data_IF_771259837038
#
_entry.id   IF_771259837038
#
_cell.length_a   1.000
_cell.length_b   1.000
_cell.length_c   1.000
_cell.angle_alpha   90.00
_cell.angle_beta   90.00
_cell.angle_gamma   90.00
#
_symmetry.space_group_name_H-M   'P 1'
#
loop_
_entity.id
_entity.type
_entity.pdbx_description
1 polymer ?
#
# COMPACT_ATOMS: atom_id res chain seq x y z
N UNK A 1 7.29 10.04 13.53
CA UNK A 1 6.36 9.20 13.55
C UNK A 1 7.02 7.86 13.51
N UNK A 2 5.94 6.81 14.18
CA UNK A 2 6.47 5.48 14.70
C UNK A 2 6.61 4.82 13.58
N UNK A 3 6.86 4.92 12.48
CA UNK A 3 6.80 3.77 11.15
C UNK A 3 8.15 3.62 10.25
N UNK A 4 9.41 4.50 11.07
CA UNK A 4 10.77 4.58 10.49
C UNK A 4 11.11 2.81 10.43
N UNK A 5 12.38 2.42 9.45
CA UNK A 5 13.47 1.54 9.98
C UNK A 5 13.94 1.88 11.44
N UNK A 6 13.83 3.28 11.59
CA UNK A 6 13.94 3.00 13.04
C UNK A 6 13.62 2.79 13.93
N UNK A 7 12.64 2.18 13.68
CA UNK A 7 11.27 1.65 15.07
C UNK A 7 11.77 0.33 15.14
N UNK A 8 11.80 -0.72 13.80
CA UNK A 8 12.04 -1.65 14.48
C UNK A 8 13.45 -1.90 14.84
N UNK A 9 14.39 -0.78 14.26
CA UNK A 9 15.96 -1.48 14.93
C UNK A 9 15.79 -1.00 16.18
N UNK A 10 14.78 -0.01 16.47
CA UNK A 10 14.44 0.19 18.33
C UNK A 10 13.86 -1.01 19.27
N UNK A 11 13.04 -1.50 18.44
CA UNK A 11 12.04 -2.51 18.68
C UNK A 11 13.24 -3.93 19.17
N UNK A 12 14.51 -4.42 18.23
CA UNK A 12 14.92 -5.19 18.23
C UNK A 12 16.02 -4.81 19.81
N UNK A 13 16.50 -3.49 20.04
CA UNK A 13 17.05 -2.54 21.20
C UNK A 13 16.62 -3.03 22.18
N UNK A 14 15.26 -3.16 21.97
CA UNK A 14 13.97 -3.07 23.26
C UNK A 14 14.08 -4.78 23.91
N UNK A 15 14.14 -5.66 22.90
CA UNK A 15 13.87 -7.28 23.30
C UNK A 15 15.07 -7.46 23.88
N UNK A 16 16.32 -6.94 23.83
CA UNK A 16 17.32 -7.72 24.85
C UNK A 16 17.30 -7.12 25.86
N UNK A 17 16.36 -6.04 26.53
CA UNK A 17 16.39 -6.25 27.55
C UNK A 17 14.77 -6.01 28.55
N UNK A 18 13.55 -6.41 27.75
CA UNK A 18 12.32 -6.14 27.88
C UNK A 18 12.06 -7.58 28.14
N UNK A 19 10.97 -8.00 28.98
CA UNK A 19 10.32 -9.53 29.09
C UNK A 19 9.44 -10.28 28.59
N UNK A 20 9.06 -8.91 27.41
CA UNK A 20 7.90 -8.88 26.83
C UNK A 20 7.84 -7.51 25.60
N UNK A 21 6.86 -8.47 24.53
CA UNK A 21 7.08 -6.83 23.86
C UNK A 21 5.22 -6.56 23.38
N UNK A 22 4.29 -5.66 23.50
CA UNK A 22 3.55 -6.10 22.92
C UNK A 22 3.13 -4.79 22.12
N UNK A 23 3.28 -4.97 20.95
CA UNK A 23 2.77 -3.93 20.01
C UNK A 23 1.41 -3.68 18.95
N UNK A 24 0.79 -2.79 19.53
CA UNK A 24 -0.22 -2.84 18.74
C UNK A 24 -0.28 -1.50 17.90
N UNK A 25 -0.72 -1.59 16.48
CA UNK A 25 -1.07 -1.36 15.17
C UNK A 25 -2.40 -1.75 14.03
N UNK A 26 -2.79 -0.27 13.85
CA UNK A 26 -3.68 -0.75 12.83
C UNK A 26 -3.07 -0.78 11.16
N UNK A 27 -2.01 -0.53 10.93
CA UNK A 27 -1.11 -0.80 9.49
C UNK A 27 -0.70 -1.99 9.52
N UNK A 28 -1.16 -3.08 8.61
CA UNK A 28 -1.48 -4.45 8.30
C UNK A 28 0.08 -4.63 7.56
N UNK A 29 0.72 -3.46 6.51
CA UNK A 29 1.76 -3.61 5.79
C UNK A 29 2.68 -3.71 6.90
N UNK A 30 2.78 -2.51 8.08
CA UNK A 30 3.97 -2.38 9.20
C UNK A 30 3.85 -4.30 9.86
N UNK A 31 2.97 -4.73 10.30
CA UNK A 31 2.64 -5.84 11.16
C UNK A 31 3.06 -7.06 9.91
N UNK A 32 2.61 -6.79 8.73
CA UNK A 32 3.93 -8.01 7.78
C UNK A 32 5.05 -8.13 7.85
N UNK A 33 5.68 -6.68 7.80
CA UNK A 33 7.21 -6.74 7.46
C UNK A 33 7.96 -6.72 9.25
N UNK A 34 7.10 -6.40 9.59
CA UNK A 34 7.39 -6.85 11.42
C UNK A 34 7.64 -8.36 11.41
N UNK A 35 6.18 -8.95 10.88
CA UNK A 35 6.26 -10.85 11.17
C UNK A 35 7.25 -10.90 10.24
N UNK A 36 7.67 -10.76 9.07
CA UNK A 36 9.07 -11.39 8.55
C UNK A 36 10.11 -11.05 9.11
N UNK A 37 10.62 -10.43 9.91
CA UNK A 37 11.63 -9.66 10.26
C UNK A 37 11.67 -10.81 12.14
N UNK A 38 10.93 -11.52 12.48
CA UNK A 38 11.22 -12.26 13.67
C UNK A 38 11.09 -13.71 13.71
N UNK A 39 11.24 -14.18 15.13
CA UNK A 39 11.36 -15.72 14.58
C UNK A 39 9.90 -15.90 15.28
N UNK A 40 9.52 -16.48 14.32
CA UNK A 40 7.56 -16.78 14.54
C UNK A 40 6.88 -17.52 15.79
N UNK A 41 8.21 -18.43 15.90
CA UNK A 41 7.85 -19.49 17.18
C UNK A 41 7.68 -18.50 18.60
N UNK A 42 8.18 -17.43 18.37
CA UNK A 42 8.46 -16.36 19.68
C UNK A 42 6.96 -15.48 19.88
N UNK A 43 6.11 -15.75 18.53
CA UNK A 43 5.34 -14.11 18.28
C UNK A 43 3.87 -14.99 18.03
N UNK A 44 2.92 -13.83 18.94
CA UNK A 44 1.45 -14.54 19.01
C UNK A 44 1.24 -13.25 18.52
N UNK A 45 0.37 -13.30 16.95
CA UNK A 45 -0.86 -12.59 16.23
C UNK A 45 -1.80 -12.43 16.54
N UNK A 46 -2.28 -11.24 17.15
CA UNK A 46 -3.82 -11.15 17.95
C UNK A 46 -4.59 -9.65 16.87
N UNK A 47 -5.73 -10.03 17.00
CA UNK A 47 -6.59 -9.43 16.36
C UNK A 47 -7.94 -8.89 16.97
N UNK A 48 -8.37 -7.74 17.15
CA UNK A 48 -9.87 -7.69 18.05
C UNK A 48 -10.94 -7.33 16.83
N UNK A 49 -11.77 -8.09 17.40
CA UNK A 49 -12.75 -8.52 16.16
C UNK A 49 -14.38 -8.53 16.53
N UNK A 50 -15.12 -7.68 16.20
CA UNK A 50 -16.33 -7.52 16.76
C UNK A 50 -17.35 -8.86 16.92
N UNK A 51 -18.15 -8.93 17.89
CA UNK A 51 -18.69 -10.24 17.98
C UNK A 51 -20.34 -10.08 18.82
N UNK A 52 -21.22 -10.06 18.10
CA UNK A 52 -22.51 -10.12 18.73
C UNK A 52 -22.30 -8.66 20.22
N UNK A 53 -22.51 -7.68 19.44
CA UNK A 53 -22.71 -6.46 20.20
C UNK A 53 -21.46 -6.31 21.39
N UNK A 54 -20.10 -7.31 21.16
CA UNK A 54 -19.28 -6.98 21.87
C UNK A 54 -17.92 -6.75 21.26
N UNK A 55 -17.12 -7.13 21.60
CA UNK A 55 -15.40 -7.15 21.21
C UNK A 55 -14.93 -8.47 21.78
N UNK A 56 -14.06 -9.27 20.74
CA UNK A 56 -13.10 -10.77 21.33
C UNK A 56 -11.68 -10.32 20.58
N UNK A 57 -10.66 -10.87 21.14
CA UNK A 57 -9.21 -11.30 20.45
C UNK A 57 -9.35 -12.37 20.31
N UNK A 58 -8.86 -12.27 19.03
CA UNK A 58 -8.75 -13.80 18.07
C UNK A 58 -7.80 -13.60 17.96
N UNK A 59 -7.05 -15.28 17.00
CA UNK A 59 -5.74 -15.36 16.40
C UNK A 59 -6.01 -14.60 15.13
N UNK A 60 -5.00 -14.13 14.62
CA UNK A 60 -4.63 -13.26 13.40
C UNK A 60 -3.81 -14.22 12.35
N UNK A 61 -3.97 -14.60 11.30
CA UNK A 61 -3.82 -15.01 10.30
C UNK A 61 -3.04 -14.17 9.23
N UNK A 62 -1.96 -13.60 9.63
CA UNK A 62 -2.00 -12.10 9.23
C UNK A 62 -1.21 -12.55 7.73
N UNK A 63 -0.39 -13.70 7.38
CA UNK A 63 -0.78 -14.10 5.84
C UNK A 63 -1.34 -14.72 5.04
N UNK A 64 -2.30 -15.20 5.50
CA UNK A 64 -3.67 -15.61 4.65
C UNK A 64 -4.34 -13.81 4.67
N UNK A 65 -3.95 -12.77 5.31
CA UNK A 65 -4.80 -11.35 5.36
C UNK A 65 -4.05 -10.70 4.31
N UNK A 66 -2.72 -10.86 4.27
CA UNK A 66 -2.01 -10.46 3.38
C UNK A 66 -1.51 -10.95 2.21
N UNK A 67 -1.89 -11.90 2.04
CA UNK A 67 -2.04 -12.81 0.65
C UNK A 67 -2.29 -11.92 -0.80
N UNK A 68 -3.26 -10.75 -0.35
CA UNK A 68 -3.98 -10.36 -1.86
C UNK A 68 -3.46 -9.42 -2.43
N UNK A 69 -3.63 -8.71 -3.63
CA UNK A 69 -2.82 -8.30 -4.78
C UNK A 69 -2.41 -7.22 -4.34
N UNK A 70 -3.32 -6.15 -3.51
CA UNK A 70 -2.84 -4.91 -3.04
C UNK A 70 -1.20 -4.57 -1.99
N UNK A 71 -1.27 -6.36 -1.57
CA UNK A 71 0.34 -6.52 -0.42
C UNK A 71 1.05 -6.84 -1.77
N UNK A 72 0.90 -7.61 -2.46
CA UNK A 72 1.74 -8.38 -3.66
C UNK A 72 2.02 -6.86 -4.42
N UNK A 73 1.53 -5.93 -4.69
CA UNK A 73 1.80 -4.83 -5.24
C UNK A 73 2.82 -3.91 -4.79
N UNK A 74 2.35 -3.85 -2.98
CA UNK A 74 3.59 -3.02 -2.33
C UNK A 74 4.82 -3.92 -2.23
N UNK A 75 4.80 -5.17 -2.18
CA UNK A 75 6.14 -5.19 -1.67
C UNK A 75 6.96 -5.38 -2.88
N UNK A 76 6.03 -5.80 -4.16
CA UNK A 76 7.03 -5.22 -5.59
C UNK A 76 7.89 -3.71 -5.45
N UNK A 77 6.72 -2.88 -5.37
CA UNK A 77 7.17 -1.58 -5.43
C UNK A 77 8.40 -1.41 -4.22
N UNK A 78 7.65 -1.55 -2.84
CA UNK A 78 9.39 -1.50 -1.80
C UNK A 78 10.30 -2.05 -2.39
N UNK A 79 10.20 -2.91 -3.05
CA UNK A 79 11.29 -3.77 -3.27
C UNK A 79 11.80 -3.37 -4.72
N UNK A 80 11.83 -2.57 -5.32
CA UNK A 80 12.41 -2.01 -6.32
C UNK A 80 12.62 -0.67 -6.27
N UNK A 81 12.19 0.11 -4.99
CA UNK A 81 12.88 1.47 -4.42
C UNK A 81 13.92 0.84 -3.25
N UNK A 82 13.98 -0.29 -3.29
CA UNK A 82 15.48 -1.00 -1.94
C UNK A 82 16.48 -1.26 -3.27
N UNK A 83 16.19 -2.13 -4.36
CA UNK A 83 17.30 -3.15 -5.03
C UNK A 83 17.44 -2.54 -6.34
N UNK A 84 16.03 -1.70 -7.00
CA UNK A 84 16.14 -1.39 -8.37
C UNK A 84 15.84 -2.57 -9.14
N UNK A 85 15.47 -2.59 -10.14
CA UNK A 85 15.30 -3.63 -11.14
C UNK A 85 16.16 -3.27 -12.55
N UNK A 86 16.51 -4.87 -13.65
CA UNK A 86 17.25 -4.74 -14.74
C UNK A 86 16.34 -4.74 -15.80
N UNK A 87 16.50 -3.95 -16.83
CA UNK A 87 15.38 -4.22 -18.14
C UNK A 87 13.98 -3.35 -18.23
N UNK A 88 14.10 -3.32 -19.29
CA UNK A 88 12.70 -2.28 -19.71
C UNK A 88 11.25 -3.45 -18.92
N UNK A 89 11.42 -4.63 -19.18
CA UNK A 89 10.27 -5.13 -19.11
C UNK A 89 9.79 -5.70 -17.45
N UNK A 90 11.18 -5.66 -16.93
CA UNK A 90 10.82 -5.06 -15.53
C UNK A 90 9.86 -3.96 -14.99
N UNK A 91 11.05 -3.07 -15.09
CA UNK A 91 10.40 -1.67 -15.49
C UNK A 91 9.03 -1.33 -15.11
N UNK A 92 8.67 -2.21 -16.53
CA UNK A 92 7.11 -2.39 -16.65
C UNK A 92 6.41 -3.25 -16.07
N UNK A 93 7.00 -4.31 -15.48
CA UNK A 93 6.47 -5.09 -14.35
C UNK A 93 5.75 -4.15 -13.01
N UNK A 94 6.77 -3.25 -12.67
CA UNK A 94 6.90 -2.25 -11.79
C UNK A 94 6.01 -1.29 -12.07
N UNK A 95 6.02 -0.50 -12.87
CA UNK A 95 5.23 0.84 -13.44
C UNK A 95 3.63 -0.08 -13.46
N UNK A 96 3.37 -1.10 -14.20
CA UNK A 96 1.79 -2.18 -13.89
C UNK A 96 1.36 -2.00 -12.25
N UNK A 97 2.18 -2.02 -11.29
CA UNK A 97 1.86 -2.43 -9.80
C UNK A 97 1.41 -0.78 -9.29
N UNK A 98 1.62 0.15 -9.90
CA UNK A 98 1.16 1.61 -9.33
C UNK A 98 0.05 1.51 -9.11
N UNK A 99 -0.95 1.45 -10.32
CA UNK A 99 -2.34 1.54 -10.16
C UNK A 99 -3.17 0.84 -9.18
N UNK A 100 -2.99 -0.50 -9.73
CA UNK A 100 -3.47 -1.49 -8.43
C UNK A 100 -3.60 -1.55 -7.19
N UNK A 101 -1.80 -0.96 -6.48
CA UNK A 101 -1.79 -0.19 -5.33
C UNK A 101 -2.93 0.50 -4.92
N UNK A 102 -2.93 1.46 -5.35
CA UNK A 102 -3.56 2.70 -5.44
C UNK A 102 -5.01 2.57 -5.03
N UNK A 103 -5.55 1.86 -6.18
CA UNK A 103 -6.79 1.05 -6.18
C UNK A 103 -7.19 0.67 -5.07
N UNK A 104 -6.61 -0.31 -4.66
CA UNK A 104 -6.64 -1.33 -2.97
C UNK A 104 -6.88 -0.51 -2.17
N UNK A 105 -5.71 0.37 -2.39
CA UNK A 105 -5.75 1.56 -0.95
C UNK A 105 -6.94 1.85 -0.87
N UNK A 106 -7.22 2.75 -1.83
CA UNK A 106 -8.45 3.89 -2.05
C UNK A 106 -9.69 2.85 -1.53
N UNK A 107 -10.46 1.54 -2.20
CA UNK A 107 -11.03 0.77 -1.89
C UNK A 107 -11.35 0.38 -0.17
N UNK A 108 -9.88 0.02 0.24
CA UNK A 108 -9.93 -0.52 1.69
C UNK A 108 -10.39 0.88 2.56
N UNK A 109 -9.82 2.49 2.00
CA UNK A 109 -9.83 3.64 3.01
C UNK A 109 -11.16 4.25 2.67
N UNK A 110 -12.25 3.50 1.65
CA UNK A 110 -13.04 4.13 1.22
C UNK A 110 -14.36 3.03 1.12
N UNK A 111 -14.50 2.29 2.24
CA UNK A 111 -15.21 1.19 1.78
C UNK A 111 -16.48 1.16 1.23
N UNK A 112 -17.01 0.36 0.10
CA UNK A 112 -18.13 0.93 -0.84
C UNK A 112 -18.31 2.22 -1.55
N UNK A 113 -17.07 3.39 -1.53
CA UNK A 113 -17.10 4.31 -2.28
C UNK A 113 -16.73 3.68 -4.32
N UNK A 114 -16.20 2.66 -3.85
CA UNK A 114 -15.89 2.26 -5.53
C UNK A 114 -16.23 0.96 -5.58
N UNK A 115 -16.60 0.57 -6.76
CA UNK A 115 -16.67 -0.77 -7.62
C UNK A 115 -15.31 -1.85 -7.83
N UNK A 116 -15.35 -2.87 -8.64
CA UNK A 116 -14.68 -3.49 -9.05
C UNK A 116 -14.39 -3.44 -10.54
N UNK A 117 -15.17 -2.30 -11.34
CA UNK A 117 -15.15 -2.21 -12.43
C UNK A 117 -14.29 -0.43 -12.49
N UNK A 118 -14.74 -0.35 -11.41
CA UNK A 118 -14.21 1.15 -11.52
C UNK A 118 -12.64 0.82 -11.88
N UNK A 119 -11.57 2.25 -12.29
CA UNK A 119 -9.83 1.84 -12.30
C UNK A 119 -9.92 3.34 -11.38
N UNK A 120 -8.56 3.83 -11.57
CA UNK A 120 -8.41 4.88 -10.79
C UNK A 120 -8.81 6.33 -11.47
N UNK A 121 -8.47 6.25 -12.71
CA UNK A 121 -9.30 7.25 -13.42
C UNK A 121 -10.40 7.70 -13.09
N UNK A 122 -11.13 7.01 -12.72
CA UNK A 122 -13.04 6.78 -11.72
C UNK A 122 -12.92 7.54 -10.79
N UNK A 123 -11.80 6.60 -10.10
CA UNK A 123 -11.95 7.11 -8.48
C UNK A 123 -11.29 8.58 -8.31
N UNK A 124 -10.32 8.89 -9.24
CA UNK A 124 -10.18 10.27 -9.38
C UNK A 124 -11.61 11.37 -9.82
N UNK A 125 -11.81 11.22 -10.72
CA UNK A 125 -13.61 11.76 -10.86
C UNK A 125 -14.24 11.86 -9.90
N UNK A 126 -14.48 10.78 -8.88
CA UNK A 126 -15.15 10.82 -8.24
C UNK A 126 -14.67 11.44 -6.96
N UNK A 127 -13.42 11.79 -6.34
CA UNK A 127 -12.93 12.76 -5.59
C UNK A 127 -13.33 13.87 -5.86
N UNK A 128 -12.47 14.65 -7.40
CA UNK A 128 -12.73 15.80 -7.75
C UNK A 128 -14.12 16.31 -7.21
N UNK A 129 -14.90 15.39 -8.10
CA UNK A 129 -16.85 15.81 -7.84
C UNK A 129 -17.36 15.86 -6.06
N UNK A 130 -16.22 15.34 -4.91
CA UNK A 130 -17.08 14.87 -3.83
C UNK A 130 -17.36 16.47 -3.57
N UNK A 131 -18.49 16.25 -2.87
CA UNK A 131 -19.27 17.38 -1.92
C UNK A 131 -19.21 17.45 -0.57
N UNK A 132 -19.36 18.58 0.05
CA UNK A 132 -19.18 19.10 1.46
C UNK A 132 -20.03 17.76 2.52
N UNK A 133 -19.13 16.88 3.47
CA UNK A 133 -19.64 16.51 4.19
C UNK A 133 -19.53 14.86 3.39
N UNK A 134 -19.17 14.69 2.55
CA UNK A 134 -18.77 13.36 1.73
C UNK A 134 -17.31 12.98 2.24
N UNK A 135 -17.46 11.23 2.47
CA UNK A 135 -16.10 10.86 3.21
C UNK A 135 -14.71 11.14 2.61
N UNK A 136 -15.01 11.22 0.86
CA UNK A 136 -14.02 11.26 -0.43
C UNK A 136 -13.19 13.02 0.24
N UNK A 137 -14.10 13.74 0.23
CA UNK A 137 -13.21 15.18 0.70
C UNK A 137 -12.11 14.96 0.89
N UNK A 138 -11.88 14.09 2.27
CA UNK A 138 -10.53 14.07 2.94
C UNK A 138 -9.17 13.75 2.43
N UNK A 139 -9.50 12.72 0.91
CA UNK A 139 -8.04 12.71 -0.15
C UNK A 139 -7.98 13.57 -1.01
N UNK A 140 -9.12 14.59 -1.18
CA UNK A 140 -9.17 15.82 -2.30
C UNK A 140 -7.64 16.61 -2.02
N UNK A 141 -6.98 16.87 -0.97
CA UNK A 141 -5.87 17.29 -0.48
C UNK A 141 -4.63 16.73 -1.63
N UNK A 142 -4.94 15.23 -1.60
CA UNK A 142 -3.81 14.97 -2.37
C UNK A 142 -4.32 14.58 -4.14
N UNK A 143 -4.94 15.01 -4.63
CA UNK A 143 -5.98 15.02 -6.07
C UNK A 143 -4.81 15.26 -7.03
N UNK A 144 -4.19 16.07 -6.84
CA UNK A 144 -3.36 16.76 -7.85
C UNK A 144 -2.24 15.36 -7.76
N UNK A 145 -1.75 14.99 -6.97
CA UNK A 145 -0.76 13.86 -6.66
C UNK A 145 -1.05 12.63 -7.37
N UNK A 146 -2.34 12.51 -7.00
CA UNK A 146 -3.19 11.15 -7.62
C UNK A 146 -3.15 11.44 -8.73
N UNK A 147 -3.45 12.50 -9.48
CA UNK A 147 -3.51 12.30 -11.29
C UNK A 147 -2.15 12.52 -11.75
N UNK A 148 -1.50 13.45 -11.53
CA UNK A 148 -0.08 12.79 -11.70
C UNK A 148 0.45 11.24 -12.02
N UNK A 149 0.15 10.79 -10.88
CA UNK A 149 0.74 9.31 -10.56
C UNK A 149 0.30 8.97 -11.89
N UNK A 150 -0.99 9.02 -11.89
CA UNK A 150 -2.12 8.11 -12.38
C UNK A 150 -1.95 8.34 -14.13
N UNK A 151 -1.69 9.68 -14.57
CA UNK A 151 -1.00 10.28 -15.45
C UNK A 151 0.11 9.26 -16.29
N UNK A 152 1.53 9.81 -15.11
CA UNK A 152 2.42 8.47 -15.82
C UNK A 152 2.35 7.08 -15.86
N UNK A 153 1.42 6.55 -14.96
CA UNK A 153 1.12 5.01 -14.67
C UNK A 153 0.29 4.50 -16.15
N UNK A 154 -0.71 5.32 -16.67
CA UNK A 154 -1.63 5.10 -17.48
C UNK A 154 -1.02 4.85 -18.89
N UNK A 155 -0.03 5.38 -19.41
CA UNK A 155 0.79 4.93 -20.68
C UNK A 155 0.90 3.65 -20.65
N UNK A 156 1.44 2.91 -19.09
CA UNK A 156 1.84 1.14 -19.39
C UNK A 156 1.09 0.13 -19.14
N UNK A 157 -0.37 1.10 -19.22
CA UNK A 157 -1.44 -0.41 -19.46
C UNK A 157 -2.36 -0.39 -20.79
N UNK A 158 -2.42 -1.55 -20.64
CA UNK A 158 -2.59 -2.12 -22.32
C UNK A 158 -4.14 -1.30 -22.81
N UNK A 159 -4.90 -1.02 -21.21
CA UNK A 159 -6.60 -1.04 -21.59
C UNK A 159 -6.58 0.68 -21.70
N UNK A 160 -5.38 1.34 -21.36
CA UNK A 160 -5.08 3.20 -21.78
C UNK A 160 -3.95 2.91 -22.57
N UNK A 161 -3.20 2.21 -23.14
CA UNK A 161 -2.74 2.65 -24.07
C UNK A 161 -2.36 1.27 -24.95
N UNK A 162 -2.64 1.31 -26.63
CA UNK A 162 -2.38 0.20 -27.28
C UNK A 162 -1.12 -0.68 -27.22
N UNK A 163 -0.08 1.00 -26.76
CA UNK A 163 1.60 1.29 -27.45
C UNK A 163 1.82 0.85 -26.26
N UNK A 164 1.45 0.05 -24.85
CA UNK A 164 2.29 -0.10 -23.67
C UNK A 164 3.18 -0.60 -23.60
N UNK A 165 3.38 -1.53 -24.60
CA UNK A 165 4.58 -2.28 -24.47
C UNK A 165 6.01 -1.66 -24.56
N UNK A 166 5.94 -1.12 -25.95
CA UNK A 166 6.74 0.19 -26.41
C UNK A 166 7.17 1.19 -26.09
N UNK A 167 6.31 1.39 -24.83
CA UNK A 167 6.79 2.80 -24.04
C UNK A 167 8.18 2.79 -23.38
N UNK A 168 8.95 3.83 -23.75
CA UNK A 168 10.41 2.92 -22.89
C UNK A 168 10.03 4.04 -21.64
N UNK A 169 10.38 3.35 -20.67
CA UNK A 169 10.42 3.65 -19.33
C UNK A 169 11.88 4.13 -18.60
N UNK A 170 11.68 5.33 -17.93
CA UNK A 170 13.24 5.96 -17.50
C UNK A 170 12.94 5.49 -15.97
N UNK A 171 14.20 5.20 -15.23
CA UNK A 171 14.42 4.49 -14.60
C UNK A 171 13.60 5.32 -13.11
N UNK A 172 14.84 6.32 -13.07
CA UNK A 172 14.79 7.40 -12.48
C UNK A 172 13.45 8.03 -12.27
N UNK A 173 12.72 8.16 -13.51
CA UNK A 173 10.76 9.30 -13.66
C UNK A 173 10.65 7.88 -12.46
N UNK A 174 10.19 6.29 -12.81
CA UNK A 174 9.88 5.60 -12.44
C UNK A 174 10.04 5.35 -11.05
N UNK A 175 11.30 5.67 -10.51
CA UNK A 175 11.45 5.62 -8.79
C UNK A 175 10.94 6.83 -8.51
N UNK A 176 10.83 7.64 -8.60
CA UNK A 176 10.19 9.38 -8.55
C UNK A 176 8.48 9.06 -8.01
N UNK A 177 7.84 8.01 -9.32
CA UNK A 177 6.29 8.14 -9.33
C UNK A 177 6.40 6.65 -8.16
N UNK A 178 7.22 5.70 -8.05
CA UNK A 178 6.83 4.66 -7.05
C UNK A 178 7.18 5.24 -5.26
N UNK A 179 7.93 6.24 -5.37
CA UNK A 179 8.14 6.85 -4.36
C UNK A 179 7.02 7.33 -3.61
N UNK A 180 6.26 8.39 -4.28
CA UNK A 180 5.51 9.44 -4.20
C UNK A 180 3.72 8.33 -4.12
N UNK A 181 4.13 6.94 -5.21
CA UNK A 181 2.90 6.27 -4.83
C UNK A 181 2.66 5.94 -3.05
N UNK A 182 3.85 4.94 -2.88
CA UNK A 182 4.12 4.64 -1.17
C UNK A 182 3.54 5.44 -0.38
N UNK A 183 3.84 6.44 -0.18
CA UNK A 183 3.69 7.97 0.34
C UNK A 183 2.55 8.48 0.79
N UNK A 184 1.65 8.31 -0.36
CA UNK A 184 0.14 8.49 -0.17
C UNK A 184 -0.27 6.95 0.65
N UNK A 185 0.10 5.96 0.33
CA UNK A 185 -0.27 4.58 0.92
C UNK A 185 0.20 4.57 2.28
N UNK A 186 1.27 5.38 2.65
CA UNK A 186 1.77 5.22 3.97
C UNK A 186 1.27 6.54 5.01
N UNK A 187 0.61 7.55 4.48
CA UNK A 187 -0.08 8.81 5.21
C UNK A 187 -1.15 8.08 5.29
N UNK A 188 -1.11 7.67 6.43
CA UNK A 188 -2.72 7.33 7.64
C UNK A 188 -2.72 8.52 8.54
#
# INVERSE_FOLDING_TARGET
GLNSPFTTQQLQRINGSAKQIIILTHNTIFARKFWNEIDKSKCKNLQIVRSAGTYKISEWDLEKETSGEYFNNYFILEKYLNEGVSGQQQLRNVARCIRPLLEGYLRLKFPGKFTGSEWLGDFIKKIENASNGEPLINIKPQLNELKDINNFSKKYHHSTNPNADHEAIIDTELKSFVDRTLKIVFKQ
#
